data_IF_227607793225
#
_entry.id   IF_227607793225
#
_cell.length_a   1.000
_cell.length_b   1.000
_cell.length_c   1.000
_cell.angle_alpha   90.00
_cell.angle_beta   90.00
_cell.angle_gamma   90.00
#
_symmetry.space_group_name_H-M   'P 1'
#
loop_
_entity.id
_entity.type
_entity.pdbx_description
1 polymer ?
#
# COMPACT_ATOMS: atom_id res chain seq x y z
N UNK A 1 -16.13 6.53 -6.04
CA UNK A 1 -14.93 6.30 -5.39
C UNK A 1 -13.82 6.45 -6.91
N UNK A 2 -12.87 6.53 -7.16
CA UNK A 2 -11.96 6.93 -8.07
C UNK A 2 -11.19 5.82 -8.34
N UNK A 3 -11.26 5.22 -9.13
CA UNK A 3 -11.04 3.62 -9.78
C UNK A 3 -9.60 3.95 -9.67
N UNK A 4 -8.65 2.34 -9.56
CA UNK A 4 -7.05 2.89 -9.01
C UNK A 4 -6.48 2.67 -10.55
N UNK A 5 -5.50 3.27 -10.48
CA UNK A 5 -4.58 3.33 -11.38
C UNK A 5 -3.70 1.88 -11.70
N UNK A 6 -4.16 1.13 -12.09
CA UNK A 6 -3.40 0.33 -11.66
C UNK A 6 -1.52 0.21 -11.87
N UNK A 7 -1.09 -0.83 -10.82
CA UNK A 7 0.65 -0.72 -10.58
C UNK A 7 1.13 -1.42 -11.75
N UNK A 8 1.86 -0.53 -12.69
CA UNK A 8 3.05 -1.56 -13.31
C UNK A 8 3.52 -2.71 -12.79
N UNK A 9 3.57 -3.46 -13.65
CA UNK A 9 4.42 -5.21 -13.06
C UNK A 9 5.43 -4.28 -12.22
N UNK A 10 6.67 -3.72 -12.66
CA UNK A 10 7.64 -2.81 -12.23
C UNK A 10 7.61 -2.54 -10.82
N UNK A 11 6.28 -1.67 -10.52
CA UNK A 11 5.99 -0.90 -9.29
C UNK A 11 5.68 -2.06 -8.52
N UNK A 12 4.66 -3.21 -9.12
CA UNK A 12 4.76 -4.49 -7.90
C UNK A 12 6.11 -5.00 -6.76
N UNK A 13 6.65 -5.15 -8.42
CA UNK A 13 8.16 -5.81 -7.99
C UNK A 13 8.97 -5.27 -6.70
N UNK A 14 8.83 -3.70 -7.01
CA UNK A 14 9.70 -2.90 -5.93
C UNK A 14 8.87 -2.68 -4.65
N UNK A 15 7.73 -2.90 -4.68
CA UNK A 15 6.55 -2.76 -3.80
C UNK A 15 6.91 -4.07 -2.86
N UNK A 16 7.14 -5.58 -3.68
CA UNK A 16 6.78 -6.80 -3.01
C UNK A 16 8.09 -6.21 -2.48
N UNK A 17 9.14 -5.99 -2.89
CA UNK A 17 10.91 -6.39 -2.29
C UNK A 17 10.63 -5.24 -1.25
N UNK A 18 9.93 -4.11 -1.41
CA UNK A 18 9.91 -3.09 0.06
C UNK A 18 9.43 -3.99 0.81
N UNK A 19 8.34 -4.20 1.00
CA UNK A 19 7.69 -5.05 1.86
C UNK A 19 8.32 -6.41 2.62
N UNK A 20 8.87 -7.14 1.19
CA UNK A 20 9.88 -8.23 2.29
C UNK A 20 11.16 -7.70 2.93
N UNK A 21 11.86 -7.09 2.38
CA UNK A 21 13.40 -6.93 2.89
C UNK A 21 13.66 -5.24 3.71
N UNK A 22 12.22 -4.65 3.54
CA UNK A 22 13.27 -3.32 3.85
C UNK A 22 13.14 -3.28 5.25
N UNK A 23 14.20 -3.21 6.12
CA UNK A 23 14.41 -2.67 7.40
C UNK A 23 13.44 -1.66 8.30
N UNK A 24 12.69 -0.80 7.46
CA UNK A 24 11.85 0.07 8.13
C UNK A 24 10.50 -0.55 7.94
N UNK A 25 9.70 -0.90 8.93
CA UNK A 25 8.76 -1.49 9.34
C UNK A 25 7.12 -0.72 8.87
N UNK A 26 7.66 0.25 9.52
CA UNK A 26 6.81 1.69 8.62
C UNK A 26 6.31 1.64 7.20
N UNK A 27 7.94 1.46 6.57
CA UNK A 27 7.75 1.21 5.40
C UNK A 27 7.51 0.09 4.50
N UNK A 28 7.62 -1.16 5.44
CA UNK A 28 7.09 -2.53 5.03
C UNK A 28 5.55 -2.46 4.64
N UNK A 29 5.05 -2.00 5.67
CA UNK A 29 3.04 -1.78 5.96
C UNK A 29 2.71 -1.01 4.61
N UNK A 30 3.45 0.23 4.65
CA UNK A 30 2.94 1.14 3.58
C UNK A 30 3.28 0.12 2.35
N UNK A 31 4.22 -0.21 2.14
CA UNK A 31 4.46 -1.15 0.45
C UNK A 31 3.32 -2.34 0.47
N UNK A 32 2.67 -2.87 1.58
CA UNK A 32 1.77 -3.99 1.41
C UNK A 32 0.38 -3.56 1.47
N UNK A 33 0.01 -2.21 1.93
CA UNK A 33 -1.10 -1.81 2.44
C UNK A 33 -1.39 -0.73 0.47
N UNK A 34 -0.50 -0.48 -0.41
CA UNK A 34 -0.55 -0.45 -1.53
C UNK A 34 -0.64 -1.91 -2.56
N UNK A 35 -0.32 -2.46 -2.16
CA UNK A 35 -0.17 -4.04 -2.70
C UNK A 35 -1.87 -4.26 -2.99
N UNK A 36 -2.49 -4.67 -1.25
CA UNK A 36 -3.74 -4.70 -1.42
C UNK A 36 -4.87 -3.82 -1.68
N UNK A 37 -4.61 -2.78 -1.57
CA UNK A 37 -5.34 -1.36 -2.44
C UNK A 37 -5.12 -2.15 -3.99
N UNK A 38 -4.23 -1.86 -4.55
CA UNK A 38 -3.83 -2.42 -6.01
C UNK A 38 -4.62 -3.66 -6.25
N UNK A 39 -5.01 -4.97 -5.59
CA UNK A 39 -5.50 -6.25 -5.53
C UNK A 39 -6.62 -5.92 -5.41
N UNK A 40 -7.44 -4.91 -5.07
CA UNK A 40 -9.14 -3.89 -4.90
C UNK A 40 -9.39 -4.54 -3.75
N UNK A 41 -8.50 -5.01 -2.44
CA UNK A 41 -9.23 -4.77 -1.15
C UNK A 41 -9.38 -3.00 -0.71
N UNK A 42 -10.82 -3.06 -0.22
CA UNK A 42 -11.12 -1.92 0.62
C UNK A 42 -10.12 -1.19 1.51
N UNK A 43 -10.12 0.14 2.13
CA UNK A 43 -9.33 0.65 3.34
C UNK A 43 -9.69 0.24 4.33
N UNK A 44 -10.80 -0.36 4.71
CA UNK A 44 -11.49 -0.78 5.71
C UNK A 44 -10.72 -1.89 6.34
N UNK A 45 -10.76 -3.06 5.03
CA UNK A 45 -10.45 -4.83 5.53
C UNK A 45 -9.09 -4.01 4.90
N UNK A 46 -7.93 -3.26 4.54
CA UNK A 46 -6.84 -3.61 5.03
C UNK A 46 -6.39 -2.87 6.30
N UNK A 47 -6.78 -2.04 6.81
CA UNK A 47 -6.80 -1.23 7.90
C UNK A 47 -6.51 -2.67 9.08
N UNK A 48 -7.81 -3.54 8.85
CA UNK A 48 -7.73 -4.89 9.67
C UNK A 48 -6.62 -5.72 9.56
N UNK A 49 -6.23 -6.18 8.14
CA UNK A 49 -4.95 -7.23 7.86
C UNK A 49 -3.93 -6.74 8.28
N UNK A 50 -3.48 -5.42 8.56
CA UNK A 50 -1.93 -5.05 9.11
C UNK A 50 -2.44 -4.11 10.05
N UNK A 51 -3.81 -4.53 10.88
CA UNK A 51 -3.74 -3.88 12.32
C UNK A 51 -3.52 -2.34 11.81
N UNK A 52 -3.73 -1.77 11.57
CA UNK A 52 -3.54 -0.19 11.61
C UNK A 52 -4.60 0.70 11.47
N UNK A 53 -4.92 1.64 12.11
CA UNK A 53 -6.16 2.61 11.90
C UNK A 53 -6.21 3.19 9.99
N UNK A 54 -7.69 2.90 9.73
CA UNK A 54 -8.19 3.50 8.91
C UNK A 54 -7.74 4.75 7.94
N UNK A 55 -6.90 5.81 8.49
CA UNK A 55 -6.57 7.13 8.49
C UNK A 55 -5.31 7.03 7.63
N UNK A 56 -4.31 6.09 8.74
CA UNK A 56 -2.96 6.06 8.22
C UNK A 56 -3.22 4.99 7.27
N UNK A 57 -3.79 4.40 7.23
CA UNK A 57 -3.86 3.58 5.52
C UNK A 57 -4.12 4.31 4.44
N UNK A 58 -5.05 5.27 4.48
CA UNK A 58 -5.28 6.04 3.21
C UNK A 58 -4.17 6.99 3.28
N UNK A 59 -3.58 7.87 4.28
CA UNK A 59 -2.58 8.55 4.48
C UNK A 59 -1.14 7.49 3.15
N UNK A 60 -0.66 6.60 3.89
CA UNK A 60 0.09 6.00 3.17
C UNK A 60 -0.17 5.07 1.54
N UNK A 61 -1.67 4.96 1.19
CA UNK A 61 -1.33 4.77 -0.38
C UNK A 61 -1.45 6.15 -0.89
N UNK A 62 -2.22 7.42 -0.35
CA UNK A 62 -2.64 8.52 -1.25
C UNK A 62 -0.52 8.81 -1.25
N UNK A 63 0.85 9.30 -0.19
CA UNK A 63 1.48 9.61 -0.24
C UNK A 63 2.45 9.04 -1.59
N UNK A 64 2.08 7.98 -1.40
CA UNK A 64 2.99 6.77 -2.59
C UNK A 64 2.15 7.63 -4.05
N UNK A 65 1.21 7.63 -4.09
CA UNK A 65 0.71 8.36 -5.41
C UNK A 65 0.84 9.75 -5.84
N UNK A 66 1.38 10.53 -4.66
CA UNK A 66 1.70 12.50 -4.80
C UNK A 66 3.23 12.34 -5.43
N UNK A 67 4.21 11.02 -4.93
CA UNK A 67 5.61 11.27 -4.95
C UNK A 67 5.67 10.50 -6.81
N UNK A 68 4.62 10.84 -7.43
CA UNK A 68 4.84 10.26 -9.36
C UNK A 68 4.63 11.77 -9.77
#
# INVERSE_FOLDING_TARGET
MKYVNHLKPAEIKTLTDGFRYSPNSRFRIRCHAILLSNKGYKIDNIAEIIDFHRNTISISIFAARSAR
#
